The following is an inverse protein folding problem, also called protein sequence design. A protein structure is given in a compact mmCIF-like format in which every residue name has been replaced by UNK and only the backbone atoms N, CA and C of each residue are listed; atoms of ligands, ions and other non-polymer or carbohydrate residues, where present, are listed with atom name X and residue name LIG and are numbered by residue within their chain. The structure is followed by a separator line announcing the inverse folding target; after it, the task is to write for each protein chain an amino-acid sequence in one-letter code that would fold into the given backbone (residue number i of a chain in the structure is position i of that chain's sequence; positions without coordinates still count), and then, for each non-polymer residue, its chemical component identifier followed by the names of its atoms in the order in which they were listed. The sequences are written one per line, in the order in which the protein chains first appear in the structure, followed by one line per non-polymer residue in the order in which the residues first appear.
data_IF_028470168766
#
_entry.id   IF_028470168766
#
_cell.length_a   1.000
_cell.length_b   1.000
_cell.length_c   1.000
_cell.angle_alpha   90.00
_cell.angle_beta   90.00
_cell.angle_gamma   90.00
#
_symmetry.space_group_name_H-M   'P 1'
#
loop_
_entity.id
_entity.type
_entity.pdbx_description
1 polymer ?
#
# COMPACT_ATOMS: atom_id res chain seq x y z
N UNK A 1 -13.42 60.49 -65.66
CA UNK A 1 -14.52 60.17 -64.72
C UNK A 1 -13.58 58.97 -64.05
N UNK A 2 -13.58 59.20 -62.62
CA UNK A 2 -12.50 57.82 -62.13
C UNK A 2 -13.62 57.68 -60.90
N UNK A 3 -14.14 56.22 -60.88
CA UNK A 3 -14.44 55.74 -59.45
C UNK A 3 -13.84 55.37 -58.93
N UNK A 4 -14.02 55.42 -57.55
CA UNK A 4 -13.14 54.71 -56.22
C UNK A 4 -13.86 53.74 -55.76
N UNK A 5 -13.69 52.77 -55.44
CA UNK A 5 -13.97 51.39 -54.55
C UNK A 5 -12.95 51.64 -53.38
N UNK A 6 -14.13 51.82 -52.55
CA UNK A 6 -13.63 51.35 -51.11
C UNK A 6 -13.93 50.20 -50.78
N UNK A 7 -12.52 49.48 -50.53
CA UNK A 7 -12.54 48.17 -50.07
C UNK A 7 -13.17 48.48 -48.29
N UNK A 8 -14.20 47.33 -48.01
CA UNK A 8 -14.41 47.43 -46.49
C UNK A 8 -13.82 46.33 -46.16
N UNK A 9 -12.46 46.09 -45.04
CA UNK A 9 -11.83 44.76 -44.39
C UNK A 9 -12.77 44.75 -43.05
N UNK A 10 -13.20 43.32 -43.16
CA UNK A 10 -14.17 42.73 -42.01
C UNK A 10 -12.99 42.01 -41.56
N UNK A 11 -12.93 42.25 -40.36
CA UNK A 11 -12.05 41.65 -39.20
C UNK A 11 -12.87 40.82 -38.28
N UNK A 12 -12.20 39.38 -38.59
CA UNK A 12 -13.16 38.12 -38.28
C UNK A 12 -12.33 37.94 -36.49
N UNK A 13 -12.47 38.05 -35.53
CA UNK A 13 -12.36 38.32 -34.21
C UNK A 13 -12.48 36.38 -34.38
N UNK A 14 -11.47 35.20 -34.06
CA UNK A 14 -12.21 33.96 -33.72
C UNK A 14 -11.25 34.03 -32.21
N UNK A 15 -12.88 33.52 -31.31
CA UNK A 15 -12.26 33.37 -30.00
C UNK A 15 -12.03 31.73 -29.87
N UNK A 16 -10.99 31.51 -29.53
CA UNK A 16 -10.50 29.98 -29.32
C UNK A 16 -10.84 30.19 -27.98
N UNK A 17 -12.33 29.53 -27.47
CA UNK A 17 -12.22 28.64 -26.39
C UNK A 17 -11.13 27.55 -25.99
N UNK A 18 -10.41 27.65 -25.19
CA UNK A 18 -9.49 27.15 -24.39
C UNK A 18 -10.54 26.00 -23.34
N UNK A 19 -10.53 24.92 -24.08
CA UNK A 19 -11.17 23.89 -23.08
C UNK A 19 -10.04 23.42 -21.92
N UNK A 20 -10.44 23.92 -20.84
CA UNK A 20 -8.75 23.44 -19.72
C UNK A 20 -9.12 22.17 -19.31
N UNK A 21 -8.59 21.01 -19.92
CA UNK A 21 -7.85 19.35 -19.83
C UNK A 21 -7.30 19.67 -18.09
N UNK A 22 -8.01 19.34 -17.21
CA UNK A 22 -7.70 19.42 -16.01
C UNK A 22 -7.36 18.42 -15.55
N UNK A 23 -5.71 18.09 -16.03
CA UNK A 23 -4.54 16.98 -15.91
C UNK A 23 -4.96 16.83 -13.61
N UNK A 24 -5.26 15.60 -13.25
CA UNK A 24 -5.10 15.41 -11.90
C UNK A 24 -3.93 15.50 -11.32
N UNK A 25 -4.10 16.68 -10.68
CA UNK A 25 -2.78 17.19 -9.66
C UNK A 25 -1.72 15.95 -9.18
N UNK A 26 -0.08 15.82 -9.76
CA UNK A 26 0.29 15.11 -8.57
C UNK A 26 0.43 15.52 -7.32
N UNK A 27 0.24 14.49 -6.23
CA UNK A 27 0.43 14.52 -4.91
C UNK A 27 1.44 15.42 -4.59
N UNK A 28 2.07 16.49 -5.11
CA UNK A 28 2.76 17.40 -4.59
C UNK A 28 2.89 17.77 -2.73
N UNK A 29 3.73 17.09 -2.33
CA UNK A 29 4.02 17.83 -0.56
C UNK A 29 4.09 18.80 -0.39
N UNK A 30 2.79 19.71 -0.02
CA UNK A 30 3.20 20.93 0.51
C UNK A 30 3.78 20.68 1.90
N UNK A 31 5.34 21.64 1.14
CA UNK A 31 6.03 22.33 2.25
C UNK A 31 5.50 23.19 3.27
N UNK A 32 4.51 22.95 3.93
CA UNK A 32 3.94 23.63 5.29
C UNK A 32 4.61 22.68 6.20
N UNK A 33 5.74 23.55 7.14
CA UNK A 33 6.11 22.59 8.18
C UNK A 33 5.94 21.81 8.65
N UNK A 34 5.99 20.30 7.91
CA UNK A 34 5.72 19.20 8.75
C UNK A 34 6.95 18.71 9.80
N UNK A 35 5.89 18.78 10.78
CA UNK A 35 6.69 17.88 12.35
C UNK A 35 7.15 16.83 11.50
N UNK A 36 8.34 16.20 12.53
CA UNK A 36 9.24 15.60 12.08
C UNK A 36 8.82 14.52 13.14
N UNK A 37 8.53 13.39 12.30
CA UNK A 37 7.97 12.19 12.94
C UNK A 37 8.95 12.00 14.08
N UNK A 38 8.03 12.13 15.48
CA UNK A 38 8.71 11.01 16.77
C UNK A 38 8.58 9.67 16.64
N UNK A 39 9.67 9.35 16.35
CA UNK A 39 9.55 7.75 16.11
C UNK A 39 9.32 7.53 18.24
N UNK A 40 9.76 7.88 18.55
CA UNK A 40 9.39 7.56 20.25
C UNK A 40 8.05 7.14 20.55
N UNK A 41 7.13 7.96 20.01
CA UNK A 41 6.23 8.09 20.02
C UNK A 41 4.74 6.77 19.22
N UNK A 42 5.91 6.36 18.56
CA UNK A 42 5.23 5.49 17.24
C UNK A 42 4.98 4.05 18.06
N UNK A 43 4.01 3.37 18.05
CA UNK A 43 4.00 1.58 18.85
C UNK A 43 3.15 0.92 17.48
N UNK A 44 4.08 -0.16 16.92
CA UNK A 44 3.59 -1.40 15.52
C UNK A 44 2.84 -2.53 16.27
N UNK A 45 1.73 -3.05 15.93
CA UNK A 45 1.32 -4.66 16.12
C UNK A 45 1.70 -5.25 14.63
N UNK A 46 2.99 -6.34 15.02
CA UNK A 46 3.15 -7.20 13.70
C UNK A 46 2.22 -8.62 14.09
N UNK A 47 1.44 -8.66 13.18
CA UNK A 47 0.53 -9.49 13.47
C UNK A 47 0.56 -10.74 12.21
N UNK A 48 1.01 -11.93 12.79
CA UNK A 48 1.35 -13.13 11.69
C UNK A 48 0.21 -14.42 11.87
N UNK A 49 -0.91 -14.44 12.58
CA UNK A 49 -1.53 -15.70 11.90
C UNK A 49 -1.87 -15.52 10.67
N UNK A 50 -1.92 -17.17 10.34
CA UNK A 50 -2.26 -18.36 9.48
C UNK A 50 -3.15 -19.03 9.19
N UNK A 51 -4.27 -19.12 8.34
CA UNK A 51 -4.92 -20.22 8.47
C UNK A 51 -4.57 -21.27 8.04
N UNK A 52 -5.69 -22.20 7.59
CA UNK A 52 -5.42 -23.94 6.72
C UNK A 52 -4.34 -23.28 5.25
N UNK A 53 -3.29 -23.65 5.52
CA UNK A 53 -2.47 -24.00 4.16
C UNK A 53 -0.77 -23.56 3.66
N UNK A 54 -0.58 -23.04 3.39
CA UNK A 54 0.82 -22.49 3.32
C UNK A 54 1.54 -21.38 4.36
N UNK A 55 2.36 -21.77 5.11
CA UNK A 55 2.63 -20.98 5.96
C UNK A 55 4.27 -20.50 5.92
N UNK A 56 4.23 -19.29 5.85
CA UNK A 56 6.02 -18.55 5.29
C UNK A 56 7.02 -19.02 6.79
N UNK A 57 8.13 -19.73 6.26
CA UNK A 57 9.34 -19.93 6.99
C UNK A 57 10.35 -18.60 7.78
N UNK A 58 10.09 -17.30 6.54
CA UNK A 58 10.30 -16.24 6.98
C UNK A 58 9.71 -15.24 7.87
N UNK A 59 9.09 -16.02 8.66
CA UNK A 59 7.80 -15.23 9.79
C UNK A 59 8.73 -14.38 10.84
N UNK A 60 9.35 -15.90 11.75
CA UNK A 60 10.39 -14.97 12.66
C UNK A 60 11.98 -14.15 12.34
N UNK A 61 11.80 -14.00 11.06
CA UNK A 61 13.15 -13.28 10.64
C UNK A 61 12.04 -12.02 10.26
N UNK A 62 10.90 -11.80 9.81
CA UNK A 62 10.42 -10.65 9.58
C UNK A 62 9.80 -9.71 11.04
N UNK A 63 9.39 -10.70 12.06
CA UNK A 63 9.44 -10.05 13.60
C UNK A 63 10.49 -9.49 13.99
N UNK A 64 11.84 -10.53 13.41
CA UNK A 64 12.68 -9.58 14.39
C UNK A 64 13.38 -8.77 13.69
N UNK A 65 13.44 -8.97 12.58
CA UNK A 65 13.42 -7.39 11.62
C UNK A 65 12.81 -5.80 11.91
N UNK A 66 11.45 -6.33 12.29
CA UNK A 66 10.59 -4.93 12.78
C UNK A 66 10.74 -4.69 14.08
N UNK A 67 11.13 -5.71 14.81
CA UNK A 67 11.85 -5.01 16.39
C UNK A 67 13.35 -4.67 16.24
N UNK A 68 14.14 -4.87 15.05
CA UNK A 68 15.25 -4.62 14.94
C UNK A 68 15.61 -2.82 14.80
N UNK A 69 14.49 -2.52 13.70
CA UNK A 69 13.98 -0.96 13.73
C UNK A 69 13.66 -0.69 14.36
N UNK A 70 12.57 -0.75 15.43
CA UNK A 70 12.08 -0.38 16.46
C UNK A 70 13.27 -0.21 17.40
N UNK A 71 14.24 -0.81 17.51
CA UNK A 71 15.60 -0.65 18.50
C UNK A 71 16.09 0.53 17.86
N UNK A 72 16.26 0.47 16.49
CA UNK A 72 17.51 1.02 15.84
C UNK A 72 17.04 2.52 15.80
N UNK A 73 15.36 2.96 16.16
CA UNK A 73 14.62 4.27 15.45
C UNK A 73 13.62 4.45 16.47
N UNK A 74 13.75 4.09 17.68
CA UNK A 74 13.38 4.12 18.88
C UNK A 74 11.69 3.85 19.05
N UNK A 75 11.01 3.52 18.31
CA UNK A 75 9.60 3.05 18.42
C UNK A 75 9.02 1.64 18.75
N UNK A 76 8.19 1.35 19.44
CA UNK A 76 7.70 -0.03 20.06
C UNK A 76 6.89 -0.98 19.20
N UNK A 77 7.56 -2.29 19.08
CA UNK A 77 7.09 -3.39 18.53
C UNK A 77 6.43 -4.68 19.41
N UNK A 78 4.87 -4.84 19.78
CA UNK A 78 4.46 -5.98 19.30
C UNK A 78 4.27 -6.83 18.45
N UNK A 79 4.32 -8.26 18.76
CA UNK A 79 4.26 -9.02 17.59
C UNK A 79 2.78 -9.96 18.37
N UNK A 80 1.86 -10.81 17.88
CA UNK A 80 1.00 -11.55 17.91
C UNK A 80 0.75 -12.17 16.35
N UNK A 81 0.33 -13.75 16.78
CA UNK A 81 -0.26 -14.45 15.67
C UNK A 81 -2.23 -15.17 16.81
N UNK A 82 -2.38 -14.50 17.48
CA UNK A 82 -3.80 -14.43 18.27
C UNK A 82 -4.82 -13.43 17.82
N UNK A 83 -5.64 -13.85 17.57
CA UNK A 83 -6.64 -12.67 16.35
C UNK A 83 -7.67 -11.56 18.11
N UNK A 84 -7.76 -12.71 19.09
CA UNK A 84 -8.19 -11.67 20.24
C UNK A 84 -7.74 -10.50 20.41
N UNK A 85 -6.15 -10.21 19.67
CA UNK A 85 -5.81 -8.43 19.89
C UNK A 85 -6.37 -8.06 19.15
N UNK A 86 -7.72 -8.17 18.32
CA UNK A 86 -8.01 -7.03 17.32
C UNK A 86 -9.44 -6.74 18.24
N UNK A 87 -9.43 -5.85 19.34
CA UNK A 87 -10.55 -5.33 19.66
C UNK A 87 -10.50 -3.84 19.48
N UNK A 88 -11.19 -2.89 19.83
CA UNK A 88 -10.87 -1.56 19.48
C UNK A 88 -10.30 -1.29 20.47
N UNK A 89 -10.22 -1.86 22.15
CA UNK A 89 -9.57 -1.25 22.96
C UNK A 89 -8.08 -1.43 23.37
N UNK A 90 -7.95 -2.74 22.45
CA UNK A 90 -6.36 -2.81 22.15
C UNK A 90 -5.76 -2.76 21.26
N UNK A 91 -6.66 -2.29 19.82
CA UNK A 91 -6.11 -1.56 18.78
C UNK A 91 -5.90 -0.33 18.44
N UNK A 92 -6.49 0.95 19.63
CA UNK A 92 -6.37 2.32 19.89
C UNK A 92 -4.79 2.55 20.14
N UNK A 93 -3.92 0.85 20.72
CA UNK A 93 -2.28 1.57 21.79
C UNK A 93 -1.51 1.37 20.06
N UNK A 94 -1.83 1.57 18.95
CA UNK A 94 -0.66 1.32 17.86
C UNK A 94 -1.22 2.39 16.62
N UNK A 95 -0.09 2.86 16.27
CA UNK A 95 0.01 3.63 15.30
C UNK A 95 0.07 2.54 13.73
N UNK A 96 0.54 1.80 14.05
CA UNK A 96 0.02 1.27 12.68
C UNK A 96 0.03 -0.18 12.74
N UNK A 97 -0.36 -0.89 12.06
CA UNK A 97 -0.79 -2.40 12.17
C UNK A 97 -0.10 -3.51 11.22
N UNK A 98 0.57 -4.19 11.17
CA UNK A 98 1.70 -5.14 9.97
C UNK A 98 1.36 -6.41 10.41
N UNK A 99 0.68 -6.71 8.94
CA UNK A 99 0.45 -7.80 8.41
C UNK A 99 1.60 -8.42 7.80
N UNK A 100 2.09 -9.06 8.58
CA UNK A 100 3.75 -9.96 8.16
C UNK A 100 3.66 -11.12 7.49
N UNK A 101 3.56 -12.09 6.49
CA UNK A 101 3.46 -12.88 5.90
C UNK A 101 2.24 -13.39 6.38
N UNK A 102 0.69 -12.84 6.45
CA UNK A 102 -0.17 -13.72 6.91
C UNK A 102 -0.93 -14.19 5.62
N UNK A 103 -1.59 -15.13 5.87
CA UNK A 103 -2.09 -15.83 4.73
C UNK A 103 -3.55 -16.13 5.29
N UNK A 104 -4.43 -16.63 4.25
CA UNK A 104 -5.87 -17.24 4.36
C UNK A 104 -6.67 -16.51 5.50
N UNK A 105 -7.59 -17.41 6.08
CA UNK A 105 -8.19 -16.75 7.49
C UNK A 105 -7.49 -16.47 8.72
N UNK A 106 -7.36 -15.14 8.96
CA UNK A 106 -6.50 -15.09 9.89
C UNK A 106 -7.42 -14.21 11.24
N UNK A 107 -8.76 -14.38 11.23
CA UNK A 107 -9.90 -13.68 11.91
C UNK A 107 -10.83 -15.21 12.25
N UNK A 108 -11.33 -15.12 13.69
CA UNK A 108 -11.72 -16.49 14.45
C UNK A 108 -13.54 -15.83 14.32
N UNK A 109 -13.88 -14.42 14.63
CA UNK A 109 -14.99 -13.78 14.51
C UNK A 109 -15.02 -12.67 13.82
N UNK A 110 -16.66 -12.50 13.12
CA UNK A 110 -16.84 -10.65 12.42
C UNK A 110 -16.40 -9.75 13.55
N UNK A 111 -16.69 -9.98 15.16
CA UNK A 111 -16.28 -8.43 15.78
C UNK A 111 -14.62 -8.54 15.80
N UNK A 112 -13.72 -9.41 15.31
CA UNK A 112 -12.49 -9.11 14.92
C UNK A 112 -12.09 -8.43 13.49
N UNK A 113 -13.31 -8.83 12.57
CA UNK A 113 -12.68 -8.16 11.38
C UNK A 113 -13.48 -6.60 11.32
N UNK A 114 -14.52 -6.42 12.00
CA UNK A 114 -15.30 -5.05 12.36
C UNK A 114 -14.06 -4.07 13.24
N UNK A 115 -13.39 -5.35 14.35
CA UNK A 115 -12.57 -4.39 14.93
C UNK A 115 -11.28 -3.33 14.07
N UNK A 116 -11.28 -4.45 12.80
CA UNK A 116 -9.81 -3.61 12.10
C UNK A 116 -10.82 -2.72 11.21
N UNK A 117 -11.56 -2.96 10.85
CA UNK A 117 -12.39 -1.64 10.01
C UNK A 117 -12.59 -0.58 10.70
N UNK A 118 -12.96 -0.33 12.17
CA UNK A 118 -12.95 0.50 13.27
C UNK A 118 -11.45 1.08 12.73
N UNK A 119 -10.75 0.40 13.07
CA UNK A 119 -9.33 1.14 13.74
C UNK A 119 -8.65 1.78 12.35
N UNK A 120 -8.70 1.02 10.98
CA UNK A 120 -8.65 2.09 9.57
C UNK A 120 -9.08 3.80 9.87
N UNK A 121 -10.89 2.88 9.98
CA UNK A 121 -12.09 4.61 10.02
C UNK A 121 -11.86 5.43 11.54
N UNK A 122 -10.72 5.21 12.17
CA UNK A 122 -10.20 5.54 13.01
C UNK A 122 -9.16 6.50 12.59
N UNK A 123 -8.92 5.92 11.54
CA UNK A 123 -7.23 6.93 10.67
C UNK A 123 -5.93 5.71 11.18
N UNK A 124 -6.49 4.54 11.50
CA UNK A 124 -5.25 3.67 11.70
C UNK A 124 -4.35 3.48 10.34
N UNK A 125 -2.89 3.40 10.87
CA UNK A 125 -1.88 3.16 9.50
C UNK A 125 -2.29 1.40 9.45
N UNK A 126 -1.82 0.98 7.98
CA UNK A 126 -1.56 -0.67 7.62
C UNK A 126 -0.76 -0.75 6.71
N UNK A 127 -0.16 -1.76 6.94
CA UNK A 127 1.26 -2.39 6.49
C UNK A 127 1.14 -3.78 5.95
N UNK A 128 1.16 -4.18 4.81
CA UNK A 128 0.93 -5.20 4.57
C UNK A 128 2.59 -5.89 3.60
N UNK A 129 2.72 -7.28 4.06
CA UNK A 129 4.19 -7.75 3.52
C UNK A 129 3.89 -8.96 3.02
N UNK A 130 3.98 -9.40 1.86
CA UNK A 130 4.86 -10.61 1.04
C UNK A 130 3.20 -11.24 1.05
N UNK A 131 3.12 -12.10 1.63
CA UNK A 131 1.59 -12.87 1.44
C UNK A 131 0.08 -12.45 2.11
N UNK A 132 0.56 -11.32 2.42
CA UNK A 132 -0.81 -10.46 3.58
C UNK A 132 -1.65 -10.29 2.25
N UNK A 133 -1.26 -10.02 1.19
CA UNK A 133 -2.47 -10.10 0.05
C UNK A 133 -3.24 -11.47 -0.30
N UNK A 134 -3.00 -12.81 0.43
CA UNK A 134 -3.42 -13.53 0.56
C UNK A 134 -4.61 -13.97 1.62
N UNK A 135 -4.28 -12.70 2.09
CA UNK A 135 -5.36 -12.53 3.76
C UNK A 135 -6.87 -12.29 3.59
N UNK A 136 -7.84 -12.91 4.06
CA UNK A 136 -9.03 -12.87 3.81
C UNK A 136 -9.63 -12.80 2.60
N UNK A 137 -8.98 -13.50 2.16
CA UNK A 137 -9.39 -13.86 0.15
C UNK A 137 -11.05 -13.39 -0.16
N UNK A 138 -11.98 -13.80 0.55
CA UNK A 138 -13.33 -13.43 0.27
C UNK A 138 -13.95 -12.26 0.93
N UNK A 139 -12.73 -11.94 1.95
CA UNK A 139 -13.40 -10.53 2.36
C UNK A 139 -13.16 -9.31 1.64
N UNK A 140 -13.90 -8.74 0.80
CA UNK A 140 -14.47 -7.65 -0.02
C UNK A 140 -13.67 -6.18 0.54
N UNK A 141 -13.87 -5.82 1.82
CA UNK A 141 -13.70 -4.85 2.47
C UNK A 141 -11.96 -4.72 2.64
N UNK A 142 -11.81 -6.24 2.78
CA UNK A 142 -9.99 -6.37 3.48
C UNK A 142 -9.10 -6.62 1.94
N UNK A 143 -9.98 -7.08 0.93
CA UNK A 143 -9.03 -7.11 -0.48
C UNK A 143 -8.88 -5.25 -1.41
N UNK A 144 -10.06 -4.31 -0.44
CA UNK A 144 -10.14 -3.20 -1.36
C UNK A 144 -9.17 -2.90 -0.40
N UNK A 145 -9.16 -2.39 0.76
CA UNK A 145 -7.75 -1.95 1.72
C UNK A 145 -6.52 -2.17 1.46
N UNK A 146 -6.18 -3.77 1.08
CA UNK A 146 -5.26 -4.01 0.92
C UNK A 146 -4.47 -3.72 -0.76
N UNK A 147 -5.48 -3.47 -2.06
CA UNK A 147 -5.30 -3.02 -3.01
C UNK A 147 -5.47 -4.25 -3.99
N UNK A 148 -5.63 -5.61 -3.73
CA UNK A 148 -6.39 -6.80 -4.29
C UNK A 148 -5.93 -7.81 -3.40
N UNK A 149 -6.08 -9.13 -4.01
CA UNK A 149 -5.98 -10.29 -3.73
C UNK A 149 -5.57 -11.46 -4.46
N UNK A 150 -4.02 -11.79 -3.84
CA UNK A 150 -3.00 -12.81 -4.24
C UNK A 150 -3.87 -14.31 -4.94
N UNK A 151 -3.58 -14.24 -6.22
CA UNK A 151 -4.15 -15.03 -7.15
C UNK A 151 -3.15 -16.12 -7.15
N UNK A 152 -2.10 -16.42 -7.77
CA UNK A 152 -0.79 -17.13 -8.35
C UNK A 152 0.53 -16.25 -8.25
N UNK A 153 1.32 -17.01 -7.79
CA UNK A 153 3.05 -16.38 -8.39
C UNK A 153 3.52 -17.38 -9.35
N UNK A 154 4.78 -17.01 -9.85
CA UNK A 154 5.85 -17.39 -10.87
C UNK A 154 6.73 -17.92 -9.53
N UNK A 155 7.61 -19.30 -10.47
CA UNK A 155 8.55 -19.99 -9.75
C UNK A 155 9.14 -19.19 -8.58
N UNK A 156 9.87 -19.08 -7.67
CA UNK A 156 10.81 -18.60 -7.01
C UNK A 156 12.08 -18.60 -8.46
N UNK A 157 12.44 -17.34 -8.42
CA UNK A 157 13.33 -16.74 -9.52
C UNK A 157 13.75 -15.37 -9.14
N UNK A 158 15.28 -15.02 -10.28
CA UNK A 158 15.46 -13.57 -10.14
C UNK A 158 14.78 -13.21 -11.34
N UNK A 159 14.24 -11.91 -10.97
CA UNK A 159 13.87 -11.38 -11.80
C UNK A 159 13.84 -9.31 -11.05
N UNK A 160 13.86 -8.90 -12.71
CA UNK A 160 13.78 -7.12 -12.21
C UNK A 160 12.56 -6.57 -11.65
N UNK A 161 12.78 -5.48 -10.91
CA UNK A 161 11.62 -4.41 -9.91
C UNK A 161 12.13 -3.24 -10.56
N UNK A 162 11.35 -2.07 -11.12
CA UNK A 162 11.43 -1.07 -11.50
C UNK A 162 10.60 0.06 -10.52
N UNK A 163 11.22 1.05 -10.34
CA UNK A 163 10.81 1.81 -9.24
C UNK A 163 10.11 3.38 -10.10
N UNK A 164 9.09 3.14 -9.92
CA UNK A 164 7.57 4.86 -10.23
C UNK A 164 8.26 5.93 -9.26
N UNK A 165 8.30 5.72 -8.03
CA UNK A 165 8.57 6.54 -7.31
C UNK A 165 9.57 7.08 -6.27
N UNK A 166 10.74 7.01 -6.78
CA UNK A 166 12.00 6.85 -6.22
C UNK A 166 11.71 8.54 -4.90
N UNK A 167 10.82 9.79 -4.71
CA UNK A 167 10.87 9.94 -3.93
C UNK A 167 10.06 9.64 -2.48
N UNK A 168 8.72 8.16 -2.95
CA UNK A 168 8.93 7.79 -1.57
C UNK A 168 9.68 7.02 -0.89
N UNK A 169 9.69 7.14 0.67
CA UNK A 169 10.12 6.84 1.46
C UNK A 169 11.18 5.42 1.55
N UNK A 170 10.09 4.19 1.17
CA UNK A 170 10.45 2.92 1.25
C UNK A 170 10.95 3.19 -0.14
N UNK A 171 11.62 3.68 -1.14
CA UNK A 171 12.10 3.39 -2.24
C UNK A 171 13.59 4.12 -2.57
N UNK A 172 13.45 5.49 -1.97
CA UNK A 172 14.00 6.45 -1.79
C UNK A 172 15.69 6.22 -1.83
N UNK A 173 15.75 4.97 -0.79
CA UNK A 173 17.35 4.29 -1.59
C UNK A 173 17.71 3.12 -2.10
N UNK A 174 16.83 2.85 -2.69
CA UNK A 174 17.33 1.79 -3.72
C UNK A 174 17.67 2.36 -5.68
N UNK A 175 18.15 1.75 -6.08
CA UNK A 175 18.13 2.45 -7.81
C UNK A 175 17.14 2.36 -8.35
N UNK A 176 16.83 2.71 -9.61
CA UNK A 176 15.75 3.29 -10.22
C UNK A 176 15.16 1.49 -10.53
N UNK A 177 16.42 0.60 -11.34
CA UNK A 177 16.19 -0.69 -11.67
C UNK A 177 17.18 -1.56 -10.58
N UNK A 178 16.50 -2.59 -10.06
CA UNK A 178 17.38 -3.40 -9.54
C UNK A 178 16.85 -5.01 -9.33
N UNK A 179 17.69 -6.09 -9.52
CA UNK A 179 16.94 -7.59 -9.56
C UNK A 179 17.18 -7.94 -8.21
N UNK A 180 16.28 -8.98 -8.28
CA UNK A 180 15.93 -9.69 -6.80
C UNK A 180 15.68 -10.91 -7.23
N UNK A 181 15.64 -12.16 -6.16
CA UNK A 181 15.47 -13.31 -5.89
C UNK A 181 14.29 -13.48 -5.29
N UNK A 182 13.21 -13.60 -5.74
CA UNK A 182 11.62 -13.58 -4.88
C UNK A 182 10.82 -14.48 -5.65
N UNK A 183 9.27 -14.38 -5.35
CA UNK A 183 8.13 -14.77 -5.90
C UNK A 183 7.46 -13.59 -6.62
N UNK A 184 7.19 -13.95 -7.87
CA UNK A 184 6.61 -13.02 -8.84
C UNK A 184 5.01 -13.01 -9.08
N UNK A 185 4.10 -12.41 -8.19
CA UNK A 185 3.17 -12.80 -7.58
C UNK A 185 2.14 -11.80 -8.16
N UNK A 186 1.29 -12.09 -8.57
CA UNK A 186 -0.08 -11.92 -9.33
C UNK A 186 -0.87 -11.78 -8.35
N UNK A 187 -2.11 -10.29 -8.61
CA UNK A 187 -2.88 -10.42 -7.45
C UNK A 187 -4.18 -9.66 -8.74
N UNK A 188 -5.08 -10.18 -8.30
CA UNK A 188 -6.66 -10.19 -8.77
C UNK A 188 -7.35 -9.00 -8.47
N UNK A 189 -8.45 -8.59 -8.71
CA UNK A 189 -9.50 -7.82 -8.13
C UNK A 189 -9.02 -6.41 -7.40
N UNK A 190 -7.64 -5.96 -8.44
CA UNK A 190 -7.13 -4.75 -8.07
C UNK A 190 -7.83 -3.57 -8.05
N UNK A 191 -7.60 -2.40 -6.65
CA UNK A 191 -7.78 -1.50 -6.81
C UNK A 191 -7.38 0.07 -7.52
N UNK A 192 -8.58 0.49 -8.56
CA UNK A 192 -7.72 0.91 -9.43
C UNK A 192 -7.21 2.02 -8.87
N UNK A 193 -7.47 2.86 -7.57
CA UNK A 193 -7.20 4.06 -6.48
C UNK A 193 -6.14 4.30 -5.87
N UNK A 194 -5.14 3.08 -5.88
CA UNK A 194 -4.11 3.02 -5.34
C UNK A 194 -3.01 3.40 -5.78
N UNK A 195 -1.55 4.21 -5.64
CA UNK A 195 -0.70 4.73 -6.09
C UNK A 195 0.68 3.46 -5.95
N UNK A 196 0.31 3.36 -7.44
CA UNK A 196 1.37 2.23 -7.85
C UNK A 196 2.79 3.06 -8.09
N UNK A 197 4.36 2.07 -6.69
CA UNK A 197 5.38 2.94 -6.01
C UNK A 197 6.33 2.10 -7.16
N UNK A 198 6.36 0.95 -7.27
CA UNK A 198 7.51 -0.06 -7.80
C UNK A 198 6.26 -1.28 -8.70
N UNK A 199 6.91 -1.92 -9.64
CA UNK A 199 6.90 -2.74 -10.17
C UNK A 199 7.79 -4.21 -10.48
N UNK A 200 7.02 -5.18 -10.93
CA UNK A 200 7.59 -6.23 -11.05
C UNK A 200 7.81 -6.49 -12.75
N UNK A 201 9.50 -6.11 -13.41
CA UNK A 201 9.55 -6.44 -14.65
C UNK A 201 9.41 -7.93 -15.59
N UNK A 202 8.45 -8.31 -15.91
CA UNK A 202 7.81 -9.78 -16.40
C UNK A 202 8.52 -9.99 -17.85
N UNK A 203 9.38 -9.19 -18.10
CA UNK A 203 10.45 -9.54 -19.67
C UNK A 203 11.62 -10.44 -18.75
N UNK A 204 11.93 -10.09 -17.47
CA UNK A 204 13.25 -10.83 -17.09
C UNK A 204 13.28 -11.63 -16.50
N UNK A 205 11.36 -12.57 -16.18
CA UNK A 205 11.14 -13.98 -15.65
C UNK A 205 11.45 -15.09 -17.15
N UNK A 206 12.66 -15.84 -16.21
CA UNK A 206 12.77 -17.02 -17.73
C UNK A 206 11.69 -17.98 -17.36
N UNK A 207 11.80 -18.14 -16.54
CA UNK A 207 9.99 -19.39 -16.51
C UNK A 207 9.08 -19.04 -16.44
N UNK A 208 8.19 -18.36 -16.92
CA UNK A 208 6.82 -17.77 -17.16
C UNK A 208 5.56 -18.57 -17.62
N UNK A 209 4.37 -18.52 -16.86
CA UNK A 209 3.75 -19.19 -16.99
C UNK A 209 2.98 -18.48 -18.51
N UNK A 210 2.72 -19.55 -19.30
CA UNK A 210 1.84 -19.10 -20.60
C UNK A 210 0.45 -17.76 -20.14
N UNK A 211 -0.04 -18.31 -19.15
CA UNK A 211 -1.43 -17.31 -18.70
C UNK A 211 -1.25 -16.39 -17.47
N UNK A 212 0.04 -15.69 -17.43
CA UNK A 212 0.46 -14.59 -16.99
C UNK A 212 -0.42 -13.22 -17.09
N UNK A 213 -0.92 -12.29 -16.41
CA UNK A 213 -1.43 -11.06 -16.37
C UNK A 213 -0.64 -10.36 -16.89
N UNK A 214 -1.46 -10.17 -18.59
CA UNK A 214 -1.08 -8.83 -19.49
C UNK A 214 -1.77 -7.49 -19.31
N UNK A 215 -2.58 -7.23 -18.28
CA UNK A 215 -3.36 -6.13 -18.17
C UNK A 215 -2.33 -4.58 -18.03
N UNK A 216 -1.11 -4.96 -17.34
CA UNK A 216 -0.40 -4.22 -17.03
C UNK A 216 1.04 -4.18 -18.30
N UNK A 217 1.20 -5.24 -19.01
CA UNK A 217 1.80 -5.32 -20.46
C UNK A 217 2.27 -6.29 -19.99
N UNK A 218 4.04 -5.67 -20.00
CA UNK A 218 5.37 -6.42 -19.48
C UNK A 218 5.87 -6.21 -17.93
N UNK A 219 4.71 -5.27 -17.29
CA UNK A 219 5.20 -5.39 -15.78
C UNK A 219 3.51 -5.45 -15.12
N UNK A 220 4.47 -6.03 -13.48
CA UNK A 220 3.24 -6.45 -12.39
C UNK A 220 3.47 -5.12 -11.26
N UNK A 221 2.35 -4.67 -11.19
CA UNK A 221 2.54 -4.18 -9.33
C UNK A 221 3.46 -4.86 -8.64
N UNK A 222 4.25 -4.60 -7.30
CA UNK A 222 4.70 -5.21 -6.93
C UNK A 222 4.65 -4.19 -5.50
N UNK A 223 4.67 -2.65 -5.40
CA UNK A 223 4.45 -2.11 -4.00
C UNK A 223 3.63 -1.02 -4.18
N UNK A 224 2.68 -0.33 -3.53
CA UNK A 224 1.78 0.43 -3.70
C UNK A 224 1.51 1.23 -2.00
N UNK A 225 0.33 2.58 -2.38
CA UNK A 225 0.11 2.50 -1.08
C UNK A 225 -0.86 3.75 -1.43
N UNK A 226 -2.16 3.48 -0.59
CA UNK A 226 -3.44 4.40 -0.61
C UNK A 226 -4.11 4.72 0.72
N UNK A 227 -4.46 5.94 0.48
CA UNK A 227 -5.89 6.11 1.41
C UNK A 227 -6.70 5.66 1.19
N UNK A 228 -7.03 5.23 2.64
CA UNK A 228 -8.44 3.78 2.22
C UNK A 228 -9.30 3.76 3.71
N UNK A 229 -10.91 4.23 3.75
CA UNK A 229 -11.55 4.22 4.31
C UNK A 229 -11.53 5.05 6.39
N UNK A 230 -10.24 6.05 5.31
CA UNK A 230 -10.20 7.45 6.62
C UNK A 230 -8.57 6.56 7.36
N UNK A 231 -7.98 5.47 6.93
CA UNK A 231 -6.73 5.05 6.99
C UNK A 231 -5.31 5.52 5.74
N UNK A 232 -4.33 4.98 5.85
CA UNK A 232 -3.25 4.71 5.51
C UNK A 232 -2.86 3.74 5.02
N UNK A 233 -2.83 2.84 4.32
CA UNK A 233 -2.05 1.83 3.64
C UNK A 233 -0.96 1.19 2.63
N UNK A 234 0.06 0.69 2.88
CA UNK A 234 0.97 0.35 2.36
C UNK A 234 1.38 -0.90 2.31
N UNK A 235 1.61 -1.58 1.18
CA UNK A 235 1.84 -2.78 0.68
C UNK A 235 3.29 -2.83 -0.02
N UNK A 236 3.81 -4.26 0.09
CA UNK A 236 4.77 -4.44 -0.51
C UNK A 236 4.27 -6.10 -1.04
N UNK A 237 4.79 -7.04 -2.54
CA UNK A 237 4.72 -8.30 -2.25
C UNK A 237 5.55 -8.82 -2.14
N UNK A 238 7.12 -8.35 -2.33
CA UNK A 238 8.19 -8.88 -2.10
C UNK A 238 8.23 -9.23 -0.58
N UNK A 239 9.25 -10.10 -0.26
CA UNK A 239 9.76 -10.26 1.26
C UNK A 239 10.04 -11.82 1.08
N UNK A 240 9.94 -12.68 0.18
CA UNK A 240 9.97 -14.35 0.33
C UNK A 240 10.66 -14.96 1.14
N UNK A 241 11.60 -14.77 0.59
CA UNK A 241 13.20 -14.75 1.62
C UNK A 241 13.10 -14.14 3.16
N UNK A 242 13.64 -15.34 3.85
CA UNK A 242 14.13 -14.62 5.13
C UNK A 242 15.51 -14.34 5.48
N UNK A 243 16.51 -14.35 4.59
CA UNK A 243 17.51 -13.76 3.91
C UNK A 243 17.13 -12.27 4.25
N UNK A 244 16.35 -11.57 3.17
CA UNK A 244 15.95 -10.31 3.25
C UNK A 244 15.98 -9.39 4.13
N UNK A 245 15.41 -9.88 5.32
CA UNK A 245 15.04 -9.29 6.56
C UNK A 245 16.10 -9.03 7.26
N UNK A 246 17.15 -9.48 7.21
CA UNK A 246 18.23 -9.58 7.31
C UNK A 246 19.39 -8.50 6.62
N UNK A 247 18.87 -8.21 5.52
CA UNK A 247 19.37 -7.00 4.90
C UNK A 247 18.83 -5.54 4.82
N UNK A 248 20.16 -4.76 4.90
CA UNK A 248 19.85 -3.38 5.53
C UNK A 248 18.92 -2.59 4.56
N UNK A 249 19.02 -2.72 2.83
CA UNK A 249 18.34 -2.61 1.74
C UNK A 249 16.55 -2.88 2.02
N UNK A 250 16.27 -3.72 2.42
CA UNK A 250 14.94 -4.56 2.64
C UNK A 250 14.26 -3.96 4.19
N UNK A 251 15.35 -4.21 4.81
CA UNK A 251 14.93 -3.62 6.80
C UNK A 251 14.93 -1.59 6.15
N UNK A 252 15.09 -1.15 5.30
CA UNK A 252 14.61 0.58 4.86
C UNK A 252 13.56 0.35 4.13
N UNK A 253 13.29 -0.51 3.37
CA UNK A 253 12.23 -0.56 2.30
C UNK A 253 10.68 -0.67 3.64
N UNK A 254 10.80 -1.99 4.25
CA UNK A 254 9.83 -1.92 4.89
C UNK A 254 9.75 -0.32 6.20
N UNK A 255 10.99 0.24 6.42
CA UNK A 255 11.01 1.16 7.61
C UNK A 255 10.08 2.70 6.89
N UNK A 256 10.47 2.63 5.29
CA UNK A 256 9.53 3.30 4.67
C UNK A 256 8.07 3.68 4.82
N UNK A 257 8.18 2.45 4.19
CA UNK A 257 6.54 2.13 4.72
C UNK A 257 6.00 1.99 5.77
N UNK A 258 6.73 1.80 6.78
CA UNK A 258 5.81 2.00 8.43
C UNK A 258 6.01 3.84 8.04
N UNK A 259 6.94 4.29 7.57
CA UNK A 259 6.63 5.75 7.94
C UNK A 259 5.83 6.02 7.53
N UNK A 260 5.58 5.93 5.87
CA UNK A 260 4.61 6.59 5.11
C UNK A 260 3.02 6.29 5.47
N UNK A 261 2.68 5.71 6.69
CA UNK A 261 1.61 5.07 7.21
C UNK A 261 1.09 5.86 8.25
N UNK A 262 2.54 6.33 8.86
CA UNK A 262 2.56 7.23 10.22
C UNK A 262 2.76 8.67 10.33
N UNK A 263 3.16 9.28 9.45
CA UNK A 263 4.18 10.80 9.47
C UNK A 263 2.85 11.16 9.56
N UNK A 264 1.76 11.13 8.91
CA UNK A 264 0.57 12.45 8.83
C UNK A 264 -0.52 11.83 9.52
N UNK A 265 -0.13 11.24 10.09
CA UNK A 265 -1.33 9.83 11.46
C UNK A 265 -1.82 11.30 12.75
N UNK A 266 -2.74 11.61 12.48
CA UNK A 266 -3.58 12.08 13.25
C UNK A 266 -3.80 10.96 14.58
N UNK A 267 -4.03 11.82 16.24
CA UNK A 267 -4.74 10.74 17.08
C UNK A 267 -5.78 10.28 16.24
N UNK A 268 -6.06 8.65 16.67
CA UNK A 268 -6.65 7.61 16.66
C UNK A 268 -7.97 8.16 16.91
N UNK A 269 -9.04 8.46 15.85
CA UNK A 269 -10.79 9.05 16.10
C UNK A 269 -11.68 7.69 16.06
N UNK A 270 -12.01 7.45 16.96
CA UNK A 270 -13.35 6.44 16.78
C UNK A 270 -14.47 6.67 16.53
N UNK A 271 -14.50 8.07 16.99
CA UNK A 271 -15.62 9.09 16.88
C UNK A 271 -16.21 8.97 15.19
N UNK A 272 -15.48 8.80 14.39
CA UNK A 272 -15.24 8.12 12.82
C UNK A 272 -15.68 6.87 12.54
N UNK A 273 -15.74 6.11 13.24
CA UNK A 273 -15.35 4.96 13.23
C UNK A 273 -17.24 4.44 12.92
N UNK A 274 -17.17 3.65 11.84
CA UNK A 274 -19.17 3.44 11.53
C UNK A 274 -18.93 2.24 11.50
N UNK A 275 -18.44 0.90 11.17
CA UNK A 275 -18.31 -0.31 10.88
C UNK A 275 -19.16 -0.53 11.97
N UNK A 276 -19.98 -1.86 11.88
CA UNK A 276 -21.10 -2.55 12.62
C UNK A 276 -21.11 -3.78 12.00
N UNK A 277 -20.69 -3.85 10.66
CA UNK A 277 -20.54 -5.50 9.84
C UNK A 277 -19.59 -5.69 9.44
N UNK A 278 -18.72 -6.57 9.02
CA UNK A 278 -17.58 -6.68 7.74
C UNK A 278 -18.32 -6.55 6.52
N UNK A 279 -19.65 -6.96 5.79
CA UNK A 279 -20.24 -6.53 4.96
C UNK A 279 -20.47 -4.61 4.65
N UNK A 280 -20.40 -4.25 5.59
CA UNK A 280 -20.42 -2.59 5.54
C UNK A 280 -19.73 -2.07 4.33
N UNK A 281 -20.28 -1.35 3.61
CA UNK A 281 -19.64 -0.48 2.58
C UNK A 281 -18.78 0.45 2.77
N UNK A 282 -17.63 0.84 2.34
CA UNK A 282 -16.58 2.13 2.40
C UNK A 282 -17.48 3.62 2.36
N UNK A 283 -17.90 3.79 3.61
CA UNK A 283 -18.41 5.28 3.03
C UNK A 283 -17.57 6.31 2.10
N UNK A 284 -18.11 6.77 0.86
CA UNK A 284 -17.42 7.57 0.20
C UNK A 284 -17.37 9.49 0.56
N UNK A 285 -16.69 9.90 1.87
CA UNK A 285 -17.24 11.61 1.63
C UNK A 285 -16.52 12.00 0.60
N UNK A 286 -17.32 12.80 -0.02
CA UNK A 286 -17.59 13.43 -1.03
C UNK A 286 -16.49 14.76 -0.42
N UNK A 287 -15.74 14.94 -1.43
CA UNK A 287 -14.00 15.92 -1.02
C UNK A 287 -15.24 16.54 -1.29
N UNK A 288 -15.63 17.80 -0.19
CA UNK A 288 -16.07 19.07 -0.50
C UNK A 288 -14.87 20.28 -0.84
#
# INVERSE_FOLDING_TARGET
MRTHIFKRSVTLLAAISLLGISYGQPCVAARTGAQKLDWRKVRLLVYTKNGKGYVHDNIPNSIEAIKVLGKEHGFSVDASDDPAVFTDANLKKYNALIFSNTNNVVFDTDSQRVALMRYIQAGGGFVGVHSASGTEREWKWFKQMLGGTFDWHEKFQRFGVIILDHKHASLAHLPERFEREDECYYLKEMNVNMTILAVNDLSTLKDSKPNRPTIFGDVFPSVWCQEFDGGREWYTSLGHRKEDYQTPEFRRHILGGIQWVVEKQAPLDYAKAYAASPNDSVRHTAKR
#
